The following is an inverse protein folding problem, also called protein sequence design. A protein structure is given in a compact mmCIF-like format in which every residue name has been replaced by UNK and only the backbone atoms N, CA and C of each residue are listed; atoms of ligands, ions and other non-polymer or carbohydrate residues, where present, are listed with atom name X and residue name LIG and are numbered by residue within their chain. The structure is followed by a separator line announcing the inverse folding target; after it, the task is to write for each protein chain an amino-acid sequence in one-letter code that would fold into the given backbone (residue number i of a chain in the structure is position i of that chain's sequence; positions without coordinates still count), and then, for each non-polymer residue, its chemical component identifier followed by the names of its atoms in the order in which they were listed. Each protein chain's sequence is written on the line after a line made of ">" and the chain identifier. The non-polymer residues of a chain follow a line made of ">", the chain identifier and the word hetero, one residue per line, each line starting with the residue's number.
data_IF_196710255899
#
_entry.id   IF_196710255899
#
_cell.length_a   1.000
_cell.length_b   1.000
_cell.length_c   1.000
_cell.angle_alpha   90.00
_cell.angle_beta   90.00
_cell.angle_gamma   90.00
#
_symmetry.space_group_name_H-M   'P 1'
#
loop_
_entity.id
_entity.type
_entity.pdbx_description
1 polymer ?
#
# COMPACT_ATOMS: atom_id res chain seq x y z
N UNK A 1 -7.97 -19.24 8.33
CA UNK A 1 -7.17 -18.04 7.65
C UNK A 1 -7.48 -16.90 7.40
N UNK A 2 -6.63 -16.00 8.60
CA UNK A 2 -7.28 -14.57 8.31
C UNK A 2 -6.42 -13.82 7.89
N UNK A 3 -6.35 -12.76 7.17
CA UNK A 3 -5.44 -12.33 6.16
C UNK A 3 -5.56 -10.65 6.51
N UNK A 4 -4.69 -9.88 6.85
CA UNK A 4 -4.56 -8.83 6.87
C UNK A 4 -3.66 -7.71 5.62
N UNK A 5 -4.82 -6.72 5.26
CA UNK A 5 -4.18 -6.50 3.85
C UNK A 5 -3.70 -4.59 4.19
N UNK A 6 -2.87 -4.22 4.11
CA UNK A 6 -2.01 -3.04 4.31
C UNK A 6 -1.88 -1.87 2.74
N UNK A 7 -2.92 -1.43 2.96
CA UNK A 7 -2.80 -0.16 1.91
C UNK A 7 -2.08 1.06 2.46
N UNK A 8 -0.74 0.94 1.48
CA UNK A 8 0.33 1.78 2.20
C UNK A 8 1.06 2.43 1.09
N UNK A 9 1.26 3.91 1.50
CA UNK A 9 1.40 4.91 0.52
C UNK A 9 0.91 6.53 0.37
N UNK A 10 0.88 6.22 -1.05
CA UNK A 10 0.35 7.79 -1.24
C UNK A 10 -0.98 7.69 -1.86
N UNK A 11 -2.04 7.98 -1.22
CA UNK A 11 -3.35 8.15 -1.92
C UNK A 11 -3.62 9.04 -2.98
N UNK A 12 -4.58 8.44 -3.81
CA UNK A 12 -4.52 8.88 -5.25
C UNK A 12 -5.66 9.25 -5.54
N UNK A 13 -6.26 10.60 -6.13
CA UNK A 13 -7.97 10.63 -6.54
C UNK A 13 -7.75 9.61 -7.87
N UNK A 14 -8.82 8.57 -7.24
CA UNK A 14 -9.39 7.82 -8.03
C UNK A 14 -10.76 7.70 -7.71
N UNK A 15 -11.71 7.04 -8.72
CA UNK A 15 -13.53 7.21 -8.67
C UNK A 15 -13.30 6.23 -7.49
N UNK A 16 -14.41 6.60 -6.24
CA UNK A 16 -14.77 5.85 -5.39
C UNK A 16 -15.19 4.44 -5.69
N UNK A 17 -16.08 4.44 -6.52
CA UNK A 17 -16.62 3.16 -6.93
C UNK A 17 -16.18 1.87 -7.70
N UNK A 18 -14.88 2.67 -8.34
CA UNK A 18 -13.48 2.09 -8.73
C UNK A 18 -12.95 1.09 -7.95
N UNK A 19 -12.50 2.49 -6.74
CA UNK A 19 -11.45 1.48 -5.33
C UNK A 19 -12.37 1.02 -5.03
N UNK A 20 -14.03 0.85 -4.34
CA UNK A 20 -14.95 0.38 -3.55
C UNK A 20 -14.70 -1.16 -4.43
N UNK A 21 -15.09 -1.27 -5.52
CA UNK A 21 -15.57 -2.58 -6.53
C UNK A 21 -14.06 -3.60 -6.42
N UNK A 22 -12.84 -2.90 -6.84
CA UNK A 22 -11.68 -3.19 -6.34
C UNK A 22 -11.08 -4.01 -5.18
N UNK A 23 -11.72 -3.51 -4.01
CA UNK A 23 -11.59 -3.63 -2.66
C UNK A 23 -12.31 -5.04 -2.53
N UNK A 24 -13.89 -5.06 -3.11
CA UNK A 24 -14.98 -6.07 -3.10
C UNK A 24 -14.29 -7.23 -3.63
N UNK A 25 -13.95 -6.98 -4.86
CA UNK A 25 -12.92 -8.14 -5.73
C UNK A 25 -11.98 -8.85 -5.17
N UNK A 26 -11.13 -7.99 -4.53
CA UNK A 26 -9.77 -8.28 -3.57
C UNK A 26 -10.46 -9.45 -2.27
N UNK A 27 -11.17 -8.77 -1.90
CA UNK A 27 -11.46 -9.64 -0.35
C UNK A 27 -12.70 -10.35 -0.41
N UNK A 28 -13.34 -10.78 -1.44
CA UNK A 28 -14.68 -11.70 -1.79
C UNK A 28 -13.93 -13.12 -1.20
N UNK A 29 -15.19 -13.40 0.06
CA UNK A 29 -14.81 -14.95 0.39
C UNK A 29 -13.73 -14.91 1.28
N UNK A 30 -13.07 -13.93 1.79
CA UNK A 30 -12.15 -13.67 3.16
C UNK A 30 -12.15 -13.54 4.37
N UNK A 31 -12.12 -13.88 5.15
CA UNK A 31 -11.95 -13.46 6.63
C UNK A 31 -10.64 -12.61 6.47
N UNK A 32 -10.77 -11.36 6.93
CA UNK A 32 -9.84 -10.57 6.54
C UNK A 32 -9.94 -8.81 7.40
N UNK A 33 -9.07 -8.24 7.58
CA UNK A 33 -8.55 -7.00 8.05
C UNK A 33 -7.81 -5.93 7.27
N UNK A 34 -8.35 -4.62 7.11
CA UNK A 34 -7.48 -3.48 6.66
C UNK A 34 -6.91 -2.66 7.63
N UNK A 35 -5.64 -2.55 7.09
CA UNK A 35 -4.96 -1.20 7.77
C UNK A 35 -4.62 -0.29 6.79
N UNK A 36 -4.59 0.84 6.91
CA UNK A 36 -4.50 2.16 6.24
C UNK A 36 -3.18 3.16 6.19
N UNK A 37 -2.23 3.33 5.89
CA UNK A 37 -1.18 4.55 6.02
C UNK A 37 -1.14 5.45 4.92
N UNK A 38 -1.10 6.72 4.90
CA UNK A 38 -1.02 7.22 3.88
C UNK A 38 -0.16 8.45 4.34
N UNK A 39 0.26 9.45 3.38
CA UNK A 39 0.34 11.22 3.87
C UNK A 39 -1.32 11.68 3.99
N UNK A 40 -0.70 12.54 4.41
CA UNK A 40 -2.36 13.79 4.56
C UNK A 40 -2.73 14.01 3.51
N UNK A 41 -2.00 14.67 2.43
CA UNK A 41 -1.58 15.59 1.02
C UNK A 41 -2.16 14.27 0.17
N UNK A 42 -3.45 14.58 -0.80
CA UNK A 42 -3.64 13.37 -1.67
C UNK A 42 -2.16 13.89 -2.66
N UNK A 43 -1.58 12.61 -3.31
CA UNK A 43 -0.25 12.76 -4.34
C UNK A 43 -0.61 13.43 -5.54
N UNK A 44 0.20 14.04 -5.94
CA UNK A 44 0.40 14.47 -7.23
C UNK A 44 0.91 13.50 -8.20
N UNK A 45 -0.36 12.92 -8.95
CA UNK A 45 0.83 11.79 -9.75
C UNK A 45 1.46 12.66 -10.63
N UNK A 46 3.30 12.20 -10.48
CA UNK A 46 4.41 12.34 -10.70
C UNK A 46 4.08 11.39 -12.36
N UNK A 47 3.31 11.27 -13.14
CA UNK A 47 3.22 10.92 -13.98
C UNK A 47 4.18 11.63 -14.88
N UNK A 48 5.32 11.35 -15.87
CA UNK A 48 6.07 11.80 -16.83
C UNK A 48 5.36 12.49 -17.86
N UNK A 49 4.40 12.05 -18.23
CA UNK A 49 3.38 12.26 -19.34
C UNK A 49 2.66 13.79 -18.41
N UNK A 50 3.22 14.85 -19.26
CA UNK A 50 2.94 16.85 -18.14
C UNK A 50 1.73 17.02 -18.87
N UNK A 51 0.75 15.80 -19.66
CA UNK A 51 -0.68 16.33 -19.66
C UNK A 51 -2.17 16.07 -18.89
N UNK A 52 -1.80 15.21 -17.73
CA UNK A 52 -3.23 14.99 -16.77
C UNK A 52 -3.36 16.09 -16.00
N UNK A 53 -4.62 16.88 -16.31
CA UNK A 53 -5.00 18.20 -15.13
C UNK A 53 -5.00 17.56 -13.42
N UNK A 54 -3.91 18.51 -13.14
CA UNK A 54 -3.68 18.55 -11.90
C UNK A 54 -5.06 18.79 -11.01
N UNK A 55 -5.85 17.71 -10.79
CA UNK A 55 -7.04 17.61 -9.67
C UNK A 55 -6.47 18.40 -8.70
N UNK A 56 -6.79 19.11 -8.05
CA UNK A 56 -5.82 20.01 -6.54
C UNK A 56 -8.02 19.41 -6.20
N UNK A 57 -7.92 18.21 -5.16
CA UNK A 57 -9.12 18.21 -4.54
C UNK A 57 -8.41 18.68 -2.88
N UNK A 58 -9.37 19.58 -2.39
CA UNK A 58 -8.88 20.32 -1.12
C UNK A 58 -9.24 19.19 -0.06
N UNK A 59 -9.95 18.40 -0.27
CA UNK A 59 -9.80 16.92 0.72
C UNK A 59 -8.76 16.21 1.27
N UNK A 60 -9.06 16.28 2.75
CA UNK A 60 -7.87 15.49 3.33
C UNK A 60 -8.25 14.05 2.94
N UNK A 61 -6.90 13.25 2.95
CA UNK A 61 -6.92 12.00 2.43
C UNK A 61 -7.34 11.08 3.80
N UNK A 62 -7.29 11.42 4.90
CA UNK A 62 -8.11 10.90 6.14
C UNK A 62 -9.38 10.66 5.16
N UNK A 63 -10.31 11.95 5.08
CA UNK A 63 -11.51 11.62 4.83
C UNK A 63 -11.81 10.98 3.70
N UNK A 64 -10.95 11.07 3.00
CA UNK A 64 -11.52 9.95 1.42
C UNK A 64 -11.33 8.56 1.47
N UNK A 65 -9.73 8.29 2.10
CA UNK A 65 -9.43 6.76 2.76
C UNK A 65 -10.64 6.39 3.53
N UNK A 66 -11.15 7.09 4.82
CA UNK A 66 -11.78 6.44 5.03
C UNK A 66 -13.60 6.02 5.02
N UNK A 67 -13.70 7.48 4.25
CA UNK A 67 -15.58 7.32 3.88
C UNK A 67 -15.46 5.92 2.51
N UNK A 68 -14.43 5.34 1.49
CA UNK A 68 -14.35 4.30 1.17
C UNK A 68 -13.95 3.51 2.01
N UNK A 69 -13.27 2.85 2.91
CA UNK A 69 -12.51 1.64 3.59
C UNK A 69 -13.53 1.50 4.75
N UNK A 70 -14.37 1.95 5.37
CA UNK A 70 -15.56 1.96 6.48
C UNK A 70 -16.62 1.00 6.28
N UNK A 71 -16.88 1.03 4.66
CA UNK A 71 -17.75 -0.51 4.12
C UNK A 71 -17.10 -1.92 3.93
N UNK A 72 -15.82 -1.49 4.20
CA UNK A 72 -14.78 -2.95 4.85
C UNK A 72 -14.75 -3.18 6.14
N UNK A 73 -13.49 -4.09 6.42
CA UNK A 73 -13.49 -4.14 7.96
C UNK A 73 -11.99 -3.67 8.10
N UNK A 74 -12.31 -2.59 8.38
CA UNK A 74 -11.23 -1.44 8.24
C UNK A 74 -10.94 -1.37 9.96
N UNK A 75 -9.58 -1.50 10.37
CA UNK A 75 -9.10 -1.63 11.42
C UNK A 75 -8.68 -0.35 11.96
N UNK A 76 -7.63 0.15 11.32
CA UNK A 76 -7.22 1.16 11.83
C UNK A 76 -6.29 2.13 10.50
N UNK A 77 -6.17 3.81 10.37
CA UNK A 77 -6.00 4.10 9.66
C UNK A 77 -5.37 5.45 10.31
N UNK A 78 -4.24 5.84 9.40
CA UNK A 78 -3.71 6.95 9.94
C UNK A 78 -3.04 7.52 8.89
N UNK A 79 -3.10 8.73 8.59
CA UNK A 79 -2.35 9.90 7.84
C UNK A 79 -1.60 10.35 8.23
N UNK A 80 -0.05 11.04 8.13
CA UNK A 80 1.17 11.81 8.40
C UNK A 80 1.33 12.55 7.49
N UNK A 81 2.16 13.99 7.21
CA UNK A 81 2.51 14.63 6.75
C UNK A 81 3.37 14.38 6.00
N UNK A 82 3.75 14.42 4.74
CA UNK A 82 4.98 14.33 4.16
C UNK A 82 6.02 15.46 3.76
N UNK A 83 6.05 16.44 4.62
CA UNK A 83 6.36 17.63 4.93
C UNK A 83 7.44 17.25 6.16
N UNK A 84 6.45 16.50 7.38
CA UNK A 84 6.88 16.09 8.73
C UNK A 84 7.90 14.64 8.31
N UNK A 85 7.79 13.85 7.18
CA UNK A 85 8.37 12.56 7.22
C UNK A 85 9.79 13.31 6.46
N UNK A 86 9.65 14.44 5.55
CA UNK A 86 11.20 14.67 5.21
C UNK A 86 11.92 15.63 6.27
N UNK A 87 11.41 16.19 7.66
CA UNK A 87 12.12 16.92 8.36
C UNK A 87 12.64 16.47 9.18
N UNK A 88 12.18 14.88 9.42
CA UNK A 88 12.50 14.18 10.16
C UNK A 88 13.40 12.77 9.97
N UNK A 89 13.77 12.73 8.87
CA UNK A 89 14.62 12.61 7.95
C UNK A 89 15.86 12.08 8.63
N UNK A 90 16.90 10.81 8.98
CA UNK A 90 17.59 11.13 9.75
C UNK A 90 19.05 11.49 8.51
N UNK A 91 19.90 12.55 9.40
CA UNK A 91 20.92 13.33 8.04
C UNK A 91 21.56 11.98 7.11
N UNK A 92 22.03 11.07 7.19
CA UNK A 92 22.58 9.80 6.15
C UNK A 92 21.23 10.04 4.98
N UNK A 93 20.06 9.92 5.31
CA UNK A 93 19.15 9.91 4.40
C UNK A 93 18.38 11.18 3.93
N UNK A 94 18.64 11.99 4.14
CA UNK A 94 18.13 13.42 3.88
C UNK A 94 19.48 13.37 2.87
N UNK A 95 20.78 13.09 3.12
CA UNK A 95 22.22 13.67 1.88
C UNK A 95 21.86 12.68 1.23
N UNK A 96 21.34 11.32 0.77
CA UNK A 96 21.20 10.65 0.12
C UNK A 96 19.75 11.20 -1.08
N UNK A 97 18.68 11.71 0.02
CA UNK A 97 17.43 12.15 -1.19
C UNK A 97 17.65 13.92 -1.83
N UNK A 98 19.06 14.61 -1.18
CA UNK A 98 19.24 15.84 -2.07
C UNK A 98 20.24 15.58 -2.58
N UNK A 99 21.30 14.07 -2.82
CA UNK A 99 22.17 14.02 -3.96
C UNK A 99 21.70 14.27 -5.27
N UNK A 100 22.56 15.13 -6.39
CA UNK A 100 21.98 14.93 -7.88
C UNK A 100 22.71 13.67 -8.02
N UNK A 101 23.31 12.44 -7.59
CA UNK A 101 23.30 11.32 -8.03
C UNK A 101 22.02 10.17 -8.05
N UNK A 102 21.08 10.73 -7.07
CA UNK A 102 20.21 9.85 -7.24
C UNK A 102 19.08 9.47 -8.22
N UNK A 103 19.27 8.36 -8.33
CA UNK A 103 18.33 7.97 -9.52
C UNK A 103 16.70 8.20 -8.82
N UNK A 104 15.78 8.83 -9.74
CA UNK A 104 14.88 9.19 -9.51
C UNK A 104 13.71 8.19 -8.58
N UNK A 105 14.14 7.03 -9.08
CA UNK A 105 13.45 6.07 -8.70
C UNK A 105 13.74 6.00 -7.10
N UNK A 106 15.11 6.26 -6.54
CA UNK A 106 15.19 5.50 -4.86
C UNK A 106 14.56 6.76 -4.05
N UNK A 107 14.28 8.21 -4.86
CA UNK A 107 13.38 8.88 -4.19
C UNK A 107 12.29 8.33 -4.04
N UNK A 108 11.82 7.42 -4.70
CA UNK A 108 10.01 7.26 -4.34
C UNK A 108 10.76 5.98 -3.51
N UNK A 109 11.54 5.53 -3.39
CA UNK A 109 11.10 3.98 -2.76
C UNK A 109 10.94 4.55 -1.25
N UNK A 110 12.38 5.00 -1.05
CA UNK A 110 12.23 5.29 0.69
C UNK A 110 10.22 6.19 1.51
N UNK A 111 9.86 6.90 0.80
CA UNK A 111 8.65 6.83 1.19
C UNK A 111 7.61 5.84 1.21
N UNK A 112 7.74 5.03 0.17
CA UNK A 112 6.93 3.74 0.01
C UNK A 112 6.77 2.98 1.32
N UNK A 113 8.67 2.45 1.32
CA UNK A 113 9.18 1.44 2.34
C UNK A 113 8.89 2.65 4.11
N UNK A 114 8.80 3.87 3.99
CA UNK A 114 7.88 4.43 5.67
C UNK A 114 6.66 4.21 5.79
N UNK A 115 6.27 4.54 4.42
CA UNK A 115 4.24 4.15 4.81
C UNK A 115 4.02 2.69 5.36
N UNK A 116 4.85 1.55 4.44
CA UNK A 116 5.03 0.19 4.38
C UNK A 116 4.91 -0.23 5.72
N UNK A 117 6.78 0.47 6.32
CA UNK A 117 6.74 -0.22 7.60
C UNK A 117 5.75 0.43 8.64
N UNK A 118 5.10 1.98 9.09
CA UNK A 118 4.31 2.19 9.74
C UNK A 118 2.58 1.43 9.47
N UNK A 119 2.64 1.38 8.19
CA UNK A 119 1.36 0.34 8.65
C UNK A 119 1.14 -1.25 8.69
N UNK A 120 2.73 -1.78 9.06
CA UNK A 120 2.54 -2.73 9.58
C UNK A 120 2.51 -2.89 11.12
N UNK A 121 3.22 -1.53 11.79
CA UNK A 121 3.11 -1.18 12.61
C UNK A 121 1.90 -0.80 13.28
N UNK A 122 0.80 -0.36 12.47
CA UNK A 122 -0.88 -0.36 12.77
C UNK A 122 -0.68 -1.96 13.29
N UNK A 123 -0.54 -2.61 12.50
CA UNK A 123 -1.31 -4.21 12.08
C UNK A 123 -0.58 -4.79 13.62
N UNK A 124 1.00 -5.06 13.79
CA UNK A 124 1.48 -5.55 15.28
C UNK A 124 0.90 -5.25 16.00
N UNK A 125 0.17 -3.71 16.30
CA UNK A 125 -0.35 -3.49 17.73
C UNK A 125 -1.94 -3.72 17.58
N UNK A 126 -2.47 -4.43 16.47
CA UNK A 126 -3.41 -5.25 16.73
C UNK A 126 -3.56 -6.35 17.54
N UNK A 127 -4.34 -6.61 18.19
CA UNK A 127 -4.67 -8.09 19.24
C UNK A 127 -5.14 -9.22 18.45
N UNK A 128 -4.99 -8.95 16.95
CA UNK A 128 -5.72 -10.53 16.51
C UNK A 128 -4.44 -11.02 15.54
N UNK A 129 -4.50 -12.07 15.78
CA UNK A 129 -3.57 -12.95 14.79
C UNK A 129 -4.05 -13.47 13.36
N UNK A 130 -2.70 -12.70 12.45
CA UNK A 130 -2.56 -13.10 11.22
C UNK A 130 -2.23 -13.76 10.51
N UNK A 131 -2.46 -15.06 9.61
CA UNK A 131 -1.96 -16.53 8.70
C UNK A 131 -0.94 -15.60 7.57
N UNK A 132 -1.67 -14.57 6.79
CA UNK A 132 -1.00 -13.67 5.99
C UNK A 132 -1.35 -12.41 5.98
N UNK A 133 -0.28 -11.77 5.62
CA UNK A 133 0.11 -10.19 5.36
C UNK A 133 0.36 -9.53 4.13
N UNK A 134 -0.56 -9.20 3.16
CA UNK A 134 -0.69 -8.35 2.20
C UNK A 134 -0.20 -7.03 1.88
N UNK A 135 0.64 -6.46 1.04
CA UNK A 135 0.77 -4.91 0.90
C UNK A 135 0.07 -4.83 -0.09
N UNK A 136 -0.64 -3.63 -0.14
CA UNK A 136 -1.81 -3.12 -1.33
C UNK A 136 -1.29 -1.27 -1.08
N UNK A 137 -1.74 -1.30 -2.73
CA UNK A 137 -1.19 0.45 -3.13
C UNK A 137 -2.78 0.63 -3.52
N UNK A 138 -3.08 1.77 -2.87
CA UNK A 138 -4.39 2.73 -3.14
C UNK A 138 -4.42 2.90 -4.46
N UNK A 139 -3.71 2.51 -5.46
CA UNK A 139 -3.85 2.89 -7.03
C UNK A 139 -4.09 1.83 -7.88
N UNK A 140 -3.76 1.06 -7.25
CA UNK A 140 -4.18 -0.74 -7.74
C UNK A 140 -5.90 -1.05 -7.77
N UNK A 141 -5.54 -1.45 -8.55
CA UNK A 141 -7.05 -2.23 -9.34
C UNK A 141 -7.06 -3.92 -9.20
N UNK A 142 -7.73 -4.22 -8.32
CA UNK A 142 -7.82 -5.86 -7.91
C UNK A 142 -9.26 -6.07 -8.65
N UNK A 143 -8.84 -6.58 -10.11
CA UNK A 143 -9.88 -7.21 -10.66
C UNK A 143 -10.75 -8.84 -10.49
N UNK A 144 -9.97 -9.67 -9.73
CA UNK A 144 -10.32 -10.56 -9.34
C UNK A 144 -9.90 -10.98 -7.81
N UNK A 145 -11.02 -11.78 -7.51
CA UNK A 145 -10.88 -12.40 -6.27
C UNK A 145 -9.22 -12.75 -5.72
N UNK A 146 -8.78 -12.88 -4.42
CA UNK A 146 -7.20 -13.57 -4.27
C UNK A 146 -7.81 -15.04 -3.95
N UNK A 147 -7.01 -15.76 -5.09
CA UNK A 147 -7.38 -17.50 -4.68
C UNK A 147 -6.15 -17.95 -3.56
N UNK A 148 -7.43 -18.08 -2.46
CA UNK A 148 -6.56 -18.98 -1.77
C UNK A 148 -5.80 -20.17 -1.70
N UNK A 149 -5.91 -21.11 -1.94
CA UNK A 149 -5.32 -22.43 -2.29
C UNK A 149 -4.27 -22.37 -2.92
N UNK A 150 -3.89 -21.86 -3.65
CA UNK A 150 -2.28 -21.59 -3.60
C UNK A 150 -1.92 -21.47 -2.81
N UNK A 151 -2.16 -20.49 -1.63
CA UNK A 151 -1.48 -19.58 -0.34
C UNK A 151 -1.13 -20.68 0.22
N UNK A 152 -2.39 -21.52 0.84
CA UNK A 152 -2.49 -22.50 1.52
C UNK A 152 -0.88 -23.43 2.25
N UNK A 153 -0.60 -23.74 0.99
CA UNK A 153 0.45 -24.84 0.70
C UNK A 153 1.62 -23.77 0.93
N UNK A 154 1.75 -22.52 1.54
CA UNK A 154 3.14 -21.56 1.11
C UNK A 154 2.86 -21.09 3.03
N UNK A 155 1.81 -21.04 3.72
CA UNK A 155 1.58 -20.91 5.39
C UNK A 155 2.94 -21.00 5.96
N UNK A 156 3.59 -22.48 5.68
CA UNK A 156 4.60 -22.94 6.47
C UNK A 156 5.82 -22.38 6.56
N UNK A 157 6.25 -21.56 5.21
CA UNK A 157 7.33 -21.19 4.37
C UNK A 157 7.94 -19.77 5.22
N UNK A 158 8.85 -19.21 5.26
CA UNK A 158 9.30 -17.88 5.56
C UNK A 158 9.43 -17.40 4.35
N UNK A 159 8.75 -17.75 3.39
CA UNK A 159 9.01 -17.03 2.01
C UNK A 159 7.75 -15.71 1.39
N UNK A 160 8.54 -14.81 1.04
CA UNK A 160 7.76 -13.84 0.53
C UNK A 160 6.94 -14.03 -0.78
N UNK A 161 5.95 -13.64 -0.58
CA UNK A 161 4.91 -14.00 -2.23
C UNK A 161 4.65 -12.99 -3.31
N UNK A 162 5.42 -12.92 -4.57
CA UNK A 162 4.95 -11.87 -5.11
C UNK A 162 3.68 -12.44 -6.43
N UNK A 163 2.67 -11.77 -6.23
CA UNK A 163 1.45 -12.21 -7.22
C UNK A 163 1.64 -11.09 -8.51
N UNK A 164 2.28 -12.05 -9.44
CA UNK A 164 2.20 -11.39 -11.07
C UNK A 164 0.54 -11.33 -11.54
N UNK A 165 0.53 -10.27 -11.37
CA UNK A 165 -0.46 -9.98 -12.36
C UNK A 165 -0.64 -9.67 -14.15
N UNK A 166 0.26 -10.80 -14.54
CA UNK A 166 -0.22 -10.87 -16.10
C UNK A 166 0.93 -10.28 -16.72
N UNK A 167 2.29 -9.78 -16.32
CA UNK A 167 3.15 -8.48 -17.10
C UNK A 167 4.57 -9.59 -17.09
N UNK A 168 5.43 -9.18 -18.19
CA UNK A 168 6.34 -10.02 -18.02
C UNK A 168 7.41 -10.78 -17.08
N UNK A 169 7.31 -11.43 -16.87
CA UNK A 169 8.21 -12.19 -15.62
C UNK A 169 9.75 -12.39 -15.70
N UNK A 170 9.97 -11.02 -14.24
CA UNK A 170 11.26 -10.98 -13.89
C UNK A 170 11.76 -11.89 -12.51
N UNK A 171 11.96 -12.71 -12.89
CA UNK A 171 11.96 -13.70 -11.39
C UNK A 171 13.01 -13.32 -10.13
N UNK A 172 13.96 -12.11 -10.39
CA UNK A 172 14.44 -11.60 -9.31
C UNK A 172 13.99 -10.46 -9.12
N UNK A 173 12.34 -9.98 -9.43
CA UNK A 173 12.02 -8.78 -9.30
C UNK A 173 10.55 -9.19 -7.97
N UNK A 174 11.00 -8.30 -7.14
CA UNK A 174 9.11 -7.92 -6.23
C UNK A 174 8.63 -6.66 -6.63
N UNK A 175 8.02 -7.35 -7.65
CA UNK A 175 6.82 -5.93 -7.97
C UNK A 175 6.29 -5.19 -6.50
N UNK A 176 6.08 -3.98 -6.52
CA UNK A 176 6.01 -3.21 -5.17
C UNK A 176 4.44 -2.96 -5.37
N UNK A 177 3.51 -3.59 -5.97
CA UNK A 177 2.42 -3.17 -6.15
C UNK A 177 1.66 -4.12 -5.30
N UNK A 178 1.71 -5.19 -5.01
CA UNK A 178 1.26 -6.64 -4.15
C UNK A 178 2.27 -7.81 -3.93
N UNK A 179 2.20 -7.85 -2.75
CA UNK A 179 2.95 -8.95 -2.25
C UNK A 179 2.83 -9.38 -0.93
N UNK A 180 2.98 -10.56 -0.26
CA UNK A 180 2.91 -10.92 0.88
C UNK A 180 3.24 -11.72 1.33
N UNK A 181 3.04 -12.29 2.61
CA UNK A 181 3.79 -13.53 3.33
C UNK A 181 3.46 -14.35 4.54
N UNK A 182 3.70 -14.90 5.50
CA UNK A 182 3.26 -15.78 6.56
C UNK A 182 4.15 -14.42 7.80
N UNK A 183 3.70 -14.37 8.71
CA UNK A 183 4.20 -14.09 9.99
C UNK A 183 4.33 -14.85 10.56
N UNK A 184 5.86 -15.41 10.50
CA UNK A 184 6.80 -16.47 11.63
C UNK A 184 7.67 -15.09 12.44
#
# INVERSE_FOLDING_TARGET
>A
MKIAFLFAGQYRDIPKDLIRYSIENLTKGLDYSIFCYSWDEPGESLDHREEIPKIKNDNNSFEQISNIFSAFNLKKIHTESYNNFLINLPKPHKEIFNSKFYHKGTIFALPQIYTLSKCYKLQENDASHYDLIFRCRFDSLYLHPLKLYPLRNFLNSSTLYNINFGRAYYPNRIYDIFFGGSKK
#
